data_IF_798214392233
#
_entry.id   IF_798214392233
#
_cell.length_a   1.000
_cell.length_b   1.000
_cell.length_c   1.000
_cell.angle_alpha   90.00
_cell.angle_beta   90.00
_cell.angle_gamma   90.00
#
_symmetry.space_group_name_H-M   'P 1'
#
loop_
_entity.id
_entity.type
_entity.pdbx_description
1 polymer ?
#
# COMPACT_ATOMS: atom_id res chain seq x y z
N UNK A 1 13.14 -11.38 -0.48
CA UNK A 1 13.73 -11.42 0.72
C UNK A 1 13.38 -12.30 1.73
N UNK A 2 13.56 -13.18 2.98
CA UNK A 2 13.34 -13.91 3.70
C UNK A 2 13.82 -13.38 4.94
N UNK A 3 12.61 -13.67 5.87
CA UNK A 3 12.95 -13.32 7.78
C UNK A 3 13.76 -14.36 8.37
N UNK A 4 15.15 -13.54 8.87
CA UNK A 4 15.85 -14.13 9.59
C UNK A 4 15.72 -13.99 11.01
N UNK A 5 15.48 -12.69 11.58
CA UNK A 5 15.80 -12.74 13.09
C UNK A 5 14.08 -11.65 13.32
N UNK A 6 13.71 -11.79 14.81
CA UNK A 6 12.88 -10.98 15.04
C UNK A 6 13.43 -10.13 16.57
N UNK A 7 13.14 -9.08 16.46
CA UNK A 7 14.01 -8.47 17.67
C UNK A 7 15.42 -9.02 18.44
N UNK A 8 16.28 -8.90 16.69
CA UNK A 8 17.18 -9.77 16.98
C UNK A 8 17.38 -11.09 17.76
N UNK A 9 16.66 -11.79 17.92
CA UNK A 9 16.73 -13.12 17.50
C UNK A 9 16.47 -13.80 16.79
N UNK A 10 17.57 -14.72 15.82
CA UNK A 10 17.58 -15.13 14.76
C UNK A 10 16.60 -16.74 14.93
N UNK A 11 15.92 -16.58 13.76
CA UNK A 11 15.08 -17.37 13.55
C UNK A 11 15.11 -18.70 12.61
N UNK A 12 16.20 -17.95 11.99
CA UNK A 12 16.75 -19.15 10.72
C UNK A 12 17.17 -20.29 10.80
N UNK A 13 16.59 -21.06 12.28
CA UNK A 13 17.33 -21.78 12.32
C UNK A 13 15.94 -22.82 13.45
N UNK A 14 14.87 -22.25 13.56
CA UNK A 14 13.39 -22.26 13.99
C UNK A 14 12.76 -23.08 13.10
N UNK A 15 11.78 -23.62 13.49
CA UNK A 15 10.96 -24.29 12.99
C UNK A 15 10.05 -23.14 12.52
N UNK A 16 9.41 -23.15 11.26
CA UNK A 16 7.85 -22.08 11.15
C UNK A 16 7.47 -21.83 12.50
N UNK A 17 6.40 -22.76 12.73
CA UNK A 17 5.86 -22.48 13.92
C UNK A 17 6.22 -21.52 15.26
N UNK A 18 7.69 -22.04 15.78
CA UNK A 18 8.23 -21.48 16.22
C UNK A 18 8.65 -20.19 15.95
N UNK A 19 9.40 -20.03 14.53
CA UNK A 19 9.76 -18.44 14.71
C UNK A 19 7.87 -17.58 14.63
N UNK A 20 6.91 -17.86 14.80
CA UNK A 20 5.53 -17.66 14.44
C UNK A 20 5.16 -17.36 16.17
N UNK A 21 5.58 -18.27 16.72
CA UNK A 21 5.42 -18.12 18.36
C UNK A 21 6.41 -17.43 18.77
N UNK A 22 7.16 -17.05 18.58
CA UNK A 22 8.68 -16.27 18.77
C UNK A 22 8.23 -14.82 18.54
N UNK A 23 7.49 -14.13 17.30
CA UNK A 23 6.56 -13.00 16.51
C UNK A 23 5.47 -13.02 17.63
N UNK A 24 4.45 -13.42 18.03
CA UNK A 24 3.57 -13.53 19.02
C UNK A 24 3.88 -13.02 20.16
N UNK A 25 4.98 -13.54 20.63
CA UNK A 25 5.27 -13.17 22.02
C UNK A 25 6.34 -12.23 22.37
N UNK A 26 6.65 -11.04 21.13
CA UNK A 26 8.08 -10.36 20.97
C UNK A 26 7.13 -9.27 21.74
N UNK A 27 6.33 -8.97 22.35
CA UNK A 27 5.87 -8.28 23.20
C UNK A 27 5.63 -6.59 22.53
N UNK A 28 6.14 -5.24 23.54
CA UNK A 28 5.61 -4.05 23.21
C UNK A 28 6.38 -3.15 22.23
N UNK A 29 7.27 -4.12 22.02
CA UNK A 29 8.41 -3.74 20.71
C UNK A 29 8.93 -4.51 19.99
N UNK A 30 8.41 -4.56 18.67
CA UNK A 30 8.86 -5.65 17.70
C UNK A 30 9.38 -5.36 16.05
N UNK A 31 10.68 -6.02 15.67
CA UNK A 31 11.47 -5.33 14.71
C UNK A 31 11.67 -6.61 14.05
N UNK A 32 11.35 -6.90 12.62
CA UNK A 32 11.61 -7.57 11.84
C UNK A 32 13.00 -7.47 11.06
N UNK A 33 13.75 -8.30 10.98
CA UNK A 33 14.97 -8.36 10.18
C UNK A 33 14.59 -9.19 9.13
N UNK A 34 14.99 -8.95 7.77
CA UNK A 34 15.19 -9.91 6.74
C UNK A 34 16.23 -9.68 5.94
N UNK A 35 16.80 -10.83 5.35
CA UNK A 35 18.27 -10.63 4.62
C UNK A 35 17.55 -11.16 3.44
N UNK A 36 18.03 -10.61 1.81
CA UNK A 36 18.26 -10.28 0.40
C UNK A 36 19.02 -12.18 0.12
N UNK A 37 18.20 -12.98 0.05
CA UNK A 37 18.88 -14.71 -0.30
C UNK A 37 19.11 -14.58 -1.30
N UNK A 38 20.44 -14.34 -1.93
CA UNK A 38 20.83 -14.31 -3.09
C UNK A 38 21.04 -15.51 -4.43
N UNK A 39 20.92 -16.35 -3.76
CA UNK A 39 20.82 -18.02 -4.50
C UNK A 39 19.33 -18.76 -4.49
N UNK A 40 18.55 -18.23 -4.08
CA UNK A 40 17.15 -18.60 -4.76
C UNK A 40 16.23 -17.83 -5.42
N UNK A 41 16.90 -16.09 -5.97
CA UNK A 41 16.37 -15.16 -6.82
C UNK A 41 15.87 -16.26 -8.06
N UNK A 42 16.56 -16.89 -8.55
CA UNK A 42 16.27 -17.63 -9.87
C UNK A 42 14.64 -18.47 -10.07
N UNK A 43 14.96 -19.23 -8.70
CA UNK A 43 13.97 -20.01 -8.21
C UNK A 43 12.34 -19.55 -8.01
N UNK A 44 12.37 -18.06 -7.13
CA UNK A 44 11.47 -17.47 -6.68
C UNK A 44 10.71 -16.73 -8.03
N UNK A 45 11.32 -16.21 -9.13
CA UNK A 45 10.71 -15.58 -10.15
C UNK A 45 10.54 -17.03 -10.88
N UNK A 46 10.70 -18.39 -11.50
CA UNK A 46 9.83 -18.96 -11.82
C UNK A 46 9.01 -19.94 -11.30
N UNK A 47 8.89 -20.03 -9.74
CA UNK A 47 6.98 -20.05 -8.94
C UNK A 47 6.45 -18.87 -9.54
N UNK A 48 6.36 -17.56 -9.11
CA UNK A 48 5.88 -16.55 -9.45
C UNK A 48 5.09 -16.21 -11.05
N UNK A 49 6.20 -17.10 -11.80
CA UNK A 49 5.29 -17.14 -13.40
C UNK A 49 4.11 -18.36 -13.41
N UNK A 50 4.37 -19.10 -12.77
CA UNK A 50 3.75 -20.76 -12.55
C UNK A 50 2.27 -20.58 -11.37
N UNK A 51 2.04 -19.52 -10.77
CA UNK A 51 1.50 -19.37 -9.80
C UNK A 51 0.20 -18.60 -9.92
N UNK A 52 0.34 -17.75 -11.70
CA UNK A 52 -0.38 -16.72 -11.77
C UNK A 52 -2.13 -17.19 -12.26
N UNK A 53 -2.45 -18.60 -12.49
CA UNK A 53 -3.58 -19.49 -13.08
C UNK A 53 -4.27 -20.35 -11.36
N UNK A 54 -3.71 -20.34 -10.18
CA UNK A 54 -4.40 -20.77 -9.22
C UNK A 54 -4.14 -20.33 -8.16
N UNK A 55 -5.14 -19.36 -7.42
CA UNK A 55 -5.41 -19.81 -5.71
C UNK A 55 -5.99 -18.70 -5.51
N UNK A 56 -7.89 -18.41 -6.02
CA UNK A 56 -8.51 -18.00 -5.06
C UNK A 56 -9.15 -18.64 -4.36
N UNK A 57 -8.80 -19.13 -3.45
CA UNK A 57 -9.53 -20.10 -1.75
C UNK A 57 -9.64 -19.49 -0.47
N UNK A 58 -10.14 -17.77 -0.60
CA UNK A 58 -11.27 -17.66 0.46
C UNK A 58 -12.46 -18.09 -0.03
N UNK A 59 -12.92 -19.31 0.44
CA UNK A 59 -14.29 -20.12 0.27
C UNK A 59 -15.74 -18.89 0.06
N UNK A 60 -15.79 -18.89 -0.64
CA UNK A 60 -17.09 -18.28 -1.30
C UNK A 60 -17.39 -18.12 -2.28
N UNK A 61 -18.47 -19.16 -3.03
CA UNK A 61 -18.54 -19.70 -4.28
C UNK A 61 -19.19 -18.52 -5.26
N UNK A 62 -18.62 -18.32 -6.32
CA UNK A 62 -18.53 -17.41 -7.41
C UNK A 62 -19.27 -17.61 -9.14
N UNK A 63 -20.99 -17.29 -9.13
CA UNK A 63 -21.03 -17.61 -10.53
C UNK A 63 -20.43 -16.18 -11.33
N UNK A 64 -20.00 -16.52 -12.16
CA UNK A 64 -19.11 -15.70 -13.71
C UNK A 64 -20.43 -14.74 -14.13
N UNK A 65 -20.37 -13.75 -14.45
CA UNK A 65 -21.40 -12.55 -15.28
C UNK A 65 -20.41 -12.45 -16.61
N UNK A 66 -21.03 -13.22 -17.10
CA UNK A 66 -21.16 -13.18 -18.44
C UNK A 66 -22.98 -13.23 -19.07
N UNK A 67 -23.49 -12.32 -19.11
CA UNK A 67 -24.84 -12.37 -19.59
C UNK A 67 -24.63 -11.43 -21.06
N UNK A 68 -24.40 -11.41 -22.29
CA UNK A 68 -24.59 -10.73 -23.68
C UNK A 68 -24.73 -11.96 -24.41
N UNK A 69 -26.15 -11.98 -25.20
CA UNK A 69 -26.35 -12.33 -26.48
C UNK A 69 -25.81 -11.79 -27.33
N UNK A 70 -25.32 -12.62 -28.43
CA UNK A 70 -25.39 -12.61 -29.98
C UNK A 70 -25.88 -11.64 -30.70
N UNK A 71 -25.17 -11.02 -31.66
CA UNK A 71 -25.73 -11.14 -33.39
C UNK A 71 -24.25 -11.14 -34.53
N UNK A 72 -24.34 -11.59 -35.18
CA UNK A 72 -23.56 -12.49 -36.57
C UNK A 72 -22.86 -11.72 -37.26
N UNK A 73 -21.88 -12.52 -37.63
CA UNK A 73 -21.42 -12.14 -39.27
C UNK A 73 -20.35 -11.33 -39.92
N UNK A 74 -19.07 -11.30 -41.29
CA UNK A 74 -19.15 -12.61 -41.60
C UNK A 74 -17.28 -12.29 -42.10
N UNK A 75 -16.81 -13.43 -42.52
CA UNK A 75 -15.28 -14.11 -42.82
C UNK A 75 -14.93 -12.99 -44.02
N UNK A 76 -13.07 -13.83 -44.13
CA UNK A 76 -12.56 -13.92 -45.11
C UNK A 76 -10.92 -14.27 -44.35
N UNK A 77 -10.93 -15.43 -45.12
CA UNK A 77 -9.66 -16.10 -45.04
C UNK A 77 -8.22 -15.48 -45.08
N UNK A 78 -7.01 -16.23 -44.69
CA UNK A 78 -5.87 -16.52 -45.23
C UNK A 78 -4.05 -15.96 -44.28
N UNK A 79 -3.08 -16.24 -44.38
CA UNK A 79 -2.53 -17.57 -44.43
C UNK A 79 -1.01 -17.01 -43.65
N UNK A 80 -0.51 -18.15 -42.39
CA UNK A 80 0.70 -18.38 -42.35
C UNK A 80 2.03 -17.56 -41.90
N UNK A 81 2.53 -17.82 -40.64
CA UNK A 81 3.87 -17.49 -40.41
C UNK A 81 4.68 -16.73 -39.77
N UNK A 82 5.10 -17.07 -37.94
CA UNK A 82 6.35 -17.07 -37.72
C UNK A 82 6.88 -15.74 -37.62
N UNK A 83 7.07 -14.92 -36.35
CA UNK A 83 8.17 -15.03 -35.82
C UNK A 83 8.10 -14.23 -34.58
N UNK A 84 7.74 -14.53 -33.27
CA UNK A 84 8.86 -14.30 -32.01
C UNK A 84 9.02 -12.94 -32.11
N UNK A 85 7.61 -12.35 -30.72
CA UNK A 85 7.29 -10.80 -30.58
C UNK A 85 8.04 -10.67 -28.93
N UNK A 86 9.19 -10.39 -29.10
CA UNK A 86 10.02 -9.89 -27.76
C UNK A 86 9.45 -8.45 -27.20
N UNK A 87 9.10 -7.72 -26.37
CA UNK A 87 8.54 -6.78 -25.81
C UNK A 87 9.50 -6.29 -25.10
N UNK A 88 10.18 -5.56 -25.73
CA UNK A 88 10.58 -4.06 -25.71
C UNK A 88 10.08 -3.37 -24.69
N UNK A 89 10.82 -2.58 -23.98
CA UNK A 89 10.17 -1.51 -22.34
C UNK A 89 10.20 -0.14 -23.51
N UNK A 90 8.99 0.64 -23.21
CA UNK A 90 9.37 1.91 -23.85
C UNK A 90 8.70 2.84 -22.87
N UNK A 91 10.09 3.35 -21.90
CA UNK A 91 10.23 4.44 -21.38
C UNK A 91 10.75 5.41 -21.98
N UNK A 92 10.07 6.62 -22.09
CA UNK A 92 9.92 7.77 -23.14
C UNK A 92 11.15 8.79 -23.55
N UNK A 93 11.01 9.02 -24.72
CA UNK A 93 12.25 9.82 -25.42
C UNK A 93 11.82 11.11 -24.86
N UNK A 94 12.92 11.74 -24.62
CA UNK A 94 13.12 13.33 -24.42
C UNK A 94 13.62 13.94 -25.91
N UNK A 95 12.64 14.67 -26.22
CA UNK A 95 13.42 15.25 -27.95
C UNK A 95 14.08 16.73 -27.60
N UNK A 96 14.69 16.88 -29.18
CA UNK A 96 15.21 18.17 -29.13
C UNK A 96 16.86 18.25 -29.17
N UNK A 97 18.24 18.93 -29.66
CA UNK A 97 17.61 19.34 -31.09
C UNK A 97 19.04 19.40 -31.63
N UNK A 98 19.35 19.37 -33.29
CA UNK A 98 19.55 20.44 -34.35
C UNK A 98 21.05 20.09 -34.25
N UNK A 99 21.61 19.34 -35.59
CA UNK A 99 22.90 19.99 -36.81
C UNK A 99 24.20 19.91 -36.21
N UNK A 100 24.90 19.00 -36.90
CA UNK A 100 26.01 20.07 -37.54
C UNK A 100 26.92 18.22 -38.39
N UNK A 101 26.80 17.73 -39.48
CA UNK A 101 28.36 17.23 -39.98
C UNK A 101 29.46 18.14 -41.17
N UNK A 102 30.56 18.54 -41.22
CA UNK A 102 31.11 17.52 -41.96
C UNK A 102 32.31 17.47 -41.71
N UNK A 103 33.57 16.66 -42.41
CA UNK A 103 33.63 16.13 -43.85
C UNK A 103 34.83 15.19 -43.54
N UNK A 104 34.71 14.49 -44.54
CA UNK A 104 36.02 13.32 -45.03
C UNK A 104 37.36 13.40 -45.16
N UNK A 105 38.06 12.42 -44.71
CA UNK A 105 39.92 12.21 -45.60
C UNK A 105 39.91 10.72 -45.56
N UNK A 106 40.33 10.27 -46.38
CA UNK A 106 41.13 9.04 -46.88
C UNK A 106 42.86 8.48 -45.75
N UNK A 107 42.67 7.14 -45.24
CA UNK A 107 43.87 6.55 -44.95
C UNK A 107 43.78 5.38 -44.00
N UNK A 108 44.47 4.00 -45.39
CA UNK A 108 44.30 3.09 -44.01
C UNK A 108 45.53 2.44 -44.04
N UNK A 109 45.67 2.49 -42.67
CA UNK A 109 47.11 1.73 -42.12
C UNK A 109 46.92 1.55 -40.84
N UNK A 110 46.44 -0.41 -40.59
CA UNK A 110 47.14 -0.97 -39.07
C UNK A 110 46.47 -0.11 -37.85
N UNK A 111 45.65 -0.01 -37.30
CA UNK A 111 45.10 0.28 -35.81
C UNK A 111 45.16 -0.74 -34.67
N UNK A 112 46.95 -0.39 -34.06
CA UNK A 112 46.29 -0.60 -32.54
C UNK A 112 46.17 0.33 -31.61
N UNK A 113 45.10 -0.46 -30.57
CA UNK A 113 44.06 -0.23 -29.88
C UNK A 113 44.77 0.96 -29.36
N UNK A 114 44.28 1.82 -29.24
CA UNK A 114 44.40 3.07 -28.29
C UNK A 114 43.30 2.90 -27.08
N UNK A 115 43.55 3.44 -25.59
CA UNK A 115 42.63 2.85 -24.71
C UNK A 115 41.63 4.38 -24.47
N UNK A 116 40.28 3.71 -24.79
CA UNK A 116 39.17 5.13 -24.13
C UNK A 116 39.27 5.22 -22.88
N UNK A 117 40.08 7.33 -22.89
CA UNK A 117 39.52 7.67 -21.87
C UNK A 117 37.92 7.81 -21.79
N UNK A 118 37.59 6.70 -21.05
CA UNK A 118 35.66 6.88 -20.10
C UNK A 118 36.18 6.15 -19.00
N UNK A 119 36.71 7.08 -17.68
CA UNK A 119 36.17 6.99 -16.67
C UNK A 119 36.48 8.16 -15.70
N UNK A 120 35.92 9.20 -15.59
CA UNK A 120 36.31 10.12 -14.93
C UNK A 120 35.11 10.88 -14.23
N UNK A 121 33.93 10.16 -14.23
CA UNK A 121 32.49 11.13 -13.32
C UNK A 121 32.80 10.02 -12.24
N UNK A 122 32.67 10.63 -10.99
CA UNK A 122 32.02 10.18 -10.13
C UNK A 122 30.71 9.85 -9.74
N UNK A 123 30.09 8.43 -10.43
CA UNK A 123 29.04 8.05 -10.21
C UNK A 123 29.02 7.39 -8.88
N UNK A 124 29.16 8.15 -7.77
CA UNK A 124 28.70 7.92 -6.64
C UNK A 124 27.40 7.84 -6.57
N UNK A 125 26.32 6.82 -7.01
CA UNK A 125 25.29 6.03 -6.82
C UNK A 125 26.08 4.46 -6.19
N UNK A 126 26.52 4.51 -4.79
CA UNK A 126 27.08 3.43 -4.28
C UNK A 126 25.58 2.96 -3.74
N UNK A 127 24.93 2.29 -4.50
CA UNK A 127 23.49 1.52 -4.22
C UNK A 127 24.48 -0.03 -3.11
N UNK A 128 24.97 0.57 -1.78
CA UNK A 128 25.23 -0.71 -0.79
C UNK A 128 23.83 -1.29 -1.22
N UNK A 129 24.17 -2.70 -2.14
CA UNK A 129 23.15 -3.58 -1.42
C UNK A 129 23.71 -3.80 -0.51
N UNK A 130 22.38 -3.39 0.49
CA UNK A 130 22.08 -3.82 2.05
C UNK A 130 21.03 -5.30 1.96
N UNK A 131 22.08 -5.64 2.45
CA UNK A 131 21.72 -7.48 1.98
C UNK A 131 21.04 -7.87 3.38
N UNK A 132 20.91 -6.87 4.58
CA UNK A 132 20.26 -6.96 5.61
C UNK A 132 19.32 -5.69 6.14
N UNK A 133 18.29 -6.16 6.17
CA UNK A 133 17.21 -4.67 6.54
C UNK A 133 16.44 -4.79 7.84
N UNK A 134 16.21 -4.23 8.82
CA UNK A 134 15.44 -4.30 10.06
C UNK A 134 14.37 -2.95 10.11
N UNK A 135 12.96 -3.32 10.09
CA UNK A 135 12.11 -2.66 10.12
C UNK A 135 11.44 -2.89 11.36
N UNK A 136 11.04 -2.04 12.23
CA UNK A 136 9.93 -1.78 13.32
C UNK A 136 8.55 -2.25 12.73
N UNK A 137 7.35 -2.83 13.98
CA UNK A 137 6.25 -2.88 13.14
C UNK A 137 5.67 -1.94 14.10
N UNK A 138 5.59 -0.99 14.67
CA UNK A 138 5.03 -0.04 14.98
C UNK A 138 4.28 0.81 14.00
N UNK A 139 3.34 1.08 14.11
CA UNK A 139 2.40 1.40 13.43
C UNK A 139 2.76 1.54 11.92
N UNK A 140 3.64 0.32 11.40
CA UNK A 140 3.33 -0.17 10.32
C UNK A 140 2.27 -0.94 9.54
N UNK A 141 2.62 -1.42 8.27
CA UNK A 141 1.35 -2.38 8.07
C UNK A 141 2.15 -3.53 6.79
N UNK A 142 1.32 -4.41 6.78
CA UNK A 142 1.53 -5.53 5.65
C UNK A 142 0.65 -5.03 4.60
N UNK A 143 1.09 -5.56 3.17
CA UNK A 143 0.90 -5.43 1.95
C UNK A 143 1.24 -6.28 0.83
N UNK A 144 0.25 -6.82 0.46
CA UNK A 144 -0.11 -8.35 -0.48
C UNK A 144 0.30 -7.38 -1.85
N UNK A 145 -0.45 -6.55 -2.08
CA UNK A 145 -0.44 -5.94 -3.78
C UNK A 145 1.15 -5.16 -3.69
N UNK A 146 1.60 -4.93 -5.46
CA UNK A 146 2.26 -4.55 -5.62
C UNK A 146 2.00 -2.88 -5.39
N UNK A 147 3.08 -2.48 -5.04
CA UNK A 147 3.23 -1.04 -4.60
C UNK A 147 2.33 -0.44 -5.51
N UNK A 148 1.19 0.80 -5.34
CA UNK A 148 0.57 1.50 -6.38
C UNK A 148 -0.33 1.56 -7.53
N UNK A 149 -0.66 -0.29 -7.43
CA UNK A 149 -1.51 -0.80 -8.41
C UNK A 149 -2.61 -1.94 -7.33
N UNK A 150 -3.26 -2.45 -8.18
CA UNK A 150 -4.50 -3.60 -7.82
C UNK A 150 -3.89 -5.13 -7.94
N UNK A 151 -3.40 -5.02 -8.07
CA UNK A 151 -2.22 -6.38 -8.55
C UNK A 151 -1.90 -6.90 -6.82
N UNK A 152 -2.06 -8.52 -7.24
CA UNK A 152 -1.94 -8.64 -5.51
C UNK A 152 -0.57 -9.85 -6.06
N UNK A 153 0.31 -10.06 -5.28
CA UNK A 153 1.46 -11.10 -5.34
C UNK A 153 1.22 -12.28 -4.62
N UNK A 154 1.16 -13.52 -5.87
CA UNK A 154 1.16 -14.90 -5.28
C UNK A 154 2.13 -15.55 -4.61
N UNK A 155 2.02 -15.83 -2.99
CA UNK A 155 2.85 -16.29 -2.50
C UNK A 155 4.05 -15.64 -1.92
N UNK A 156 3.52 -14.41 -1.68
CA UNK A 156 4.84 -13.24 -1.55
C UNK A 156 3.91 -12.08 -0.59
N UNK A 157 4.82 -11.53 0.42
CA UNK A 157 4.04 -10.22 1.09
C UNK A 157 5.22 -9.24 0.93
N UNK A 158 4.95 -8.07 1.64
CA UNK A 158 5.92 -6.32 2.03
C UNK A 158 5.35 -6.07 3.14
N UNK A 159 6.43 -5.86 4.43
CA UNK A 159 6.14 -5.30 5.53
C UNK A 159 6.44 -4.14 5.31
N UNK A 160 5.88 -3.19 5.90
CA UNK A 160 6.57 -1.74 5.62
C UNK A 160 6.07 -1.14 7.15
N UNK A 161 7.06 -0.48 7.75
CA UNK A 161 7.21 0.91 9.02
C UNK A 161 6.36 1.51 8.56
N UNK A 162 6.55 2.43 9.80
CA UNK A 162 6.27 3.89 10.02
C UNK A 162 6.46 5.18 8.62
N UNK A 163 7.47 4.69 8.45
CA UNK A 163 8.21 5.49 7.50
C UNK A 163 8.69 4.85 6.09
N UNK A 164 8.39 5.78 5.09
CA UNK A 164 8.49 5.74 3.64
C UNK A 164 9.80 4.45 3.26
N UNK A 165 10.44 4.35 3.76
CA UNK A 165 12.18 4.33 3.29
C UNK A 165 11.96 2.76 4.25
N UNK A 166 11.17 2.46 5.41
CA UNK A 166 11.81 1.04 6.29
C UNK A 166 10.62 0.08 5.37
N UNK A 167 11.18 -0.48 4.53
CA UNK A 167 10.71 -1.37 4.12
C UNK A 167 11.63 -2.75 4.44
N UNK A 168 10.79 -3.76 4.51
CA UNK A 168 11.76 -5.21 4.04
C UNK A 168 11.67 -5.83 2.81
N UNK A 169 11.02 -4.77 1.61
CA UNK A 169 11.16 -5.60 0.48
C UNK A 169 10.21 -6.65 0.36
N UNK A 170 10.24 -7.48 -0.96
CA UNK A 170 9.11 -8.51 -1.13
C UNK A 170 9.51 -9.52 -0.43
N UNK A 171 8.89 -10.33 0.37
CA UNK A 171 9.32 -11.83 1.14
C UNK A 171 8.28 -12.97 0.45
N UNK A 172 9.26 -13.55 0.11
CA UNK A 172 8.37 -14.75 -0.12
C UNK A 172 8.18 -15.96 1.03
N UNK A 173 6.61 -16.26 0.67
CA UNK A 173 6.73 -17.31 1.37
C UNK A 173 6.57 -18.98 0.86
N UNK A 174 7.00 -19.78 1.23
CA UNK A 174 7.12 -21.21 0.71
C UNK A 174 5.98 -22.04 0.63
N UNK A 175 5.05 -21.60 1.42
CA UNK A 175 3.50 -22.48 0.83
C UNK A 175 2.63 -21.40 1.80
N UNK A 176 1.12 -21.38 1.16
CA UNK A 176 0.45 -20.48 1.00
C UNK A 176 -0.05 -20.66 2.55
N UNK A 177 -0.18 -21.81 3.29
CA UNK A 177 -0.52 -21.72 4.80
C UNK A 177 0.54 -20.93 5.78
N UNK A 178 1.65 -21.14 5.65
CA UNK A 178 2.90 -20.11 5.92
C UNK A 178 2.81 -18.92 5.91
N UNK A 179 2.28 -18.47 4.38
CA UNK A 179 1.75 -17.28 4.11
C UNK A 179 1.10 -16.63 4.94
N UNK A 180 -0.11 -17.75 5.19
CA UNK A 180 -1.50 -16.77 5.90
C UNK A 180 -0.96 -16.63 7.58
N UNK A 181 -0.39 -17.51 8.20
CA UNK A 181 0.48 -17.13 9.78
C UNK A 181 1.03 -16.36 9.73
N UNK A 182 1.93 -16.50 8.56
CA UNK A 182 3.03 -14.83 8.87
C UNK A 182 2.07 -13.97 8.76
N UNK A 183 1.44 -13.35 7.44
CA UNK A 183 0.47 -12.26 7.43
C UNK A 183 -0.07 -12.04 9.02
N UNK A 184 -0.80 -13.03 9.25
CA UNK A 184 -1.91 -13.18 10.73
C UNK A 184 -1.04 -12.50 11.81
N UNK A 185 0.20 -12.82 11.87
CA UNK A 185 0.89 -12.70 13.35
C UNK A 185 1.66 -11.81 13.06
N UNK A 186 1.69 -11.00 11.89
CA UNK A 186 2.41 -9.98 11.95
C UNK A 186 1.55 -8.71 11.82
N UNK A 187 0.52 -8.87 11.31
CA UNK A 187 -0.49 -7.84 11.24
C UNK A 187 -1.23 -7.99 12.65
N UNK A 188 -1.38 -8.63 13.18
CA UNK A 188 -1.86 -8.60 14.71
C UNK A 188 -0.84 -7.78 16.06
N UNK A 189 0.96 -8.03 15.71
CA UNK A 189 1.76 -7.66 16.31
C UNK A 189 1.64 -5.85 15.77
N UNK A 190 1.47 -5.48 14.69
CA UNK A 190 1.08 -3.98 14.11
C UNK A 190 0.01 -3.58 14.78
N UNK A 191 -0.98 -4.07 14.71
CA UNK A 191 -2.15 -3.73 15.28
C UNK A 191 -2.35 -3.49 16.82
N UNK A 192 -1.50 -4.49 17.31
CA UNK A 192 -1.54 -4.54 18.81
C UNK A 192 -1.00 -2.96 19.47
N UNK A 193 1.05 -3.43 18.74
CA UNK A 193 1.60 -2.20 18.71
C UNK A 193 0.76 -0.52 18.50
N UNK A 194 0.37 -0.72 17.31
CA UNK A 194 -0.12 0.39 17.40
C UNK A 194 -1.25 1.16 18.19
N UNK A 195 -1.84 0.23 18.69
CA UNK A 195 -3.06 0.30 20.03
C UNK A 195 -2.64 0.82 21.55
N UNK A 196 -1.12 0.26 21.74
CA UNK A 196 -0.58 0.65 22.89
C UNK A 196 -0.35 1.82 22.18
N UNK A 197 0.45 2.41 21.24
CA UNK A 197 0.50 3.98 21.04
C UNK A 197 -0.61 4.75 20.71
N UNK A 198 -1.86 4.34 20.49
CA UNK A 198 -3.06 5.10 20.89
C UNK A 198 -3.14 5.18 22.02
N UNK A 199 -3.24 4.50 22.92
CA UNK A 199 -3.45 4.31 24.49
C UNK A 199 -2.23 5.81 25.32
N UNK A 200 -1.04 5.51 24.95
CA UNK A 200 -0.33 6.23 25.39
C UNK A 200 -0.49 8.45 24.54
N UNK A 201 -0.59 8.18 23.93
CA UNK A 201 -1.74 9.45 23.24
C UNK A 201 -2.79 9.87 24.04
N UNK A 202 -3.49 8.84 24.08
CA UNK A 202 -4.77 9.49 24.93
C UNK A 202 -4.06 9.22 26.25
N UNK A 203 -3.65 9.30 26.92
CA UNK A 203 -3.41 9.79 28.20
C UNK A 203 -2.99 11.34 28.66
N UNK A 204 -3.03 12.04 27.28
CA UNK A 204 -2.50 13.38 27.34
C UNK A 204 -3.65 14.51 26.35
N UNK A 205 -4.73 13.43 26.28
CA UNK A 205 -6.06 13.78 25.84
C UNK A 205 -7.63 13.69 26.68
N UNK A 206 -8.50 14.40 26.94
CA UNK A 206 -9.73 14.27 27.20
C UNK A 206 -10.44 13.53 26.45
N UNK A 207 -11.73 13.12 27.25
CA UNK A 207 -12.48 12.30 26.68
C UNK A 207 -13.16 12.46 25.71
N UNK A 208 -13.33 13.70 24.84
CA UNK A 208 -13.66 14.32 23.71
C UNK A 208 -13.02 14.63 22.56
N UNK A 209 -11.64 14.22 23.06
CA UNK A 209 -10.61 14.49 21.78
C UNK A 209 -9.77 13.45 21.84
N UNK A 210 -10.00 12.06 22.10
CA UNK A 210 -9.30 10.97 22.34
C UNK A 210 -9.13 10.45 20.58
N UNK A 211 -8.46 9.72 20.53
CA UNK A 211 -7.88 8.87 19.29
C UNK A 211 -9.06 7.80 19.40
N UNK A 212 -9.99 7.22 18.42
CA UNK A 212 -10.64 6.08 18.31
C UNK A 212 -10.58 4.81 17.58
N UNK A 213 -9.30 5.14 16.27
CA UNK A 213 -8.85 4.52 15.23
C UNK A 213 -7.50 5.04 15.05
N UNK A 214 -6.16 4.06 14.68
CA UNK A 214 -5.34 4.59 14.19
C UNK A 214 -5.07 3.49 12.96
N UNK A 215 -4.82 3.72 11.79
CA UNK A 215 -4.41 2.60 10.80
C UNK A 215 -3.97 3.26 9.61
N UNK A 216 -3.38 2.10 8.45
CA UNK A 216 -3.28 2.30 7.37
C UNK A 216 -4.49 1.78 6.33
N UNK A 217 -4.50 2.93 5.03
CA UNK A 217 -5.55 2.46 4.29
C UNK A 217 -5.30 3.15 2.85
N UNK A 218 -5.68 2.50 2.05
CA UNK A 218 -5.12 2.83 0.62
C UNK A 218 -5.92 3.69 -0.30
N UNK A 219 -5.54 5.39 -0.50
CA UNK A 219 -6.27 5.90 -1.35
C UNK A 219 -6.09 6.06 -2.82
N UNK A 220 -7.56 5.36 -3.37
CA UNK A 220 -7.30 5.28 -4.95
C UNK A 220 -7.15 6.36 -5.35
N UNK A 221 -6.63 6.60 -6.76
CA UNK A 221 -6.66 7.97 -8.02
C UNK A 221 -7.62 7.36 -8.38
N UNK A 222 -8.93 7.74 -8.44
CA UNK A 222 -9.83 6.86 -9.52
C UNK A 222 -9.76 7.87 -10.96
N UNK A 223 -9.68 7.31 -11.79
CA UNK A 223 -9.81 7.91 -12.96
C UNK A 223 -10.92 7.02 -14.13
N UNK A 224 -11.20 7.59 -14.79
CA UNK A 224 -12.48 6.49 -15.89
C UNK A 224 -12.09 6.60 -17.10
N UNK A 225 -11.23 6.73 -17.60
CA UNK A 225 -9.87 6.92 -18.70
C UNK A 225 -8.82 5.44 -17.93
N UNK A 226 -8.85 5.11 -17.60
CA UNK A 226 -7.77 4.16 -17.09
C UNK A 226 -8.65 2.79 -16.84
N UNK A 227 -7.94 1.73 -17.28
CA UNK A 227 -8.36 0.49 -17.03
C UNK A 227 -7.82 -0.48 -15.33
N UNK A 228 -6.98 0.74 -14.64
CA UNK A 228 -6.73 0.39 -13.75
C UNK A 228 -6.29 1.56 -12.59
N UNK A 229 -6.60 1.67 -11.47
CA UNK A 229 -6.47 2.93 -10.38
C UNK A 229 -4.64 2.71 -9.76
N UNK A 230 -4.23 3.70 -9.45
CA UNK A 230 -3.20 4.10 -8.82
C UNK A 230 -3.51 4.40 -7.23
N UNK A 231 -2.74 3.40 -6.45
CA UNK A 231 -3.18 3.61 -5.44
C UNK A 231 -1.85 3.94 -4.50
N UNK A 232 -2.31 5.15 -3.27
CA UNK A 232 -1.38 5.88 -2.43
C UNK A 232 -1.55 5.41 -1.09
N UNK A 233 -0.68 4.63 -0.08
CA UNK A 233 -0.59 4.45 1.39
C UNK A 233 -0.74 6.13 1.88
N UNK A 234 -2.30 5.91 3.04
CA UNK A 234 -2.77 6.73 4.49
C UNK A 234 -2.73 6.43 5.13
N UNK A 235 -2.01 7.40 6.49
CA UNK A 235 -2.20 6.91 7.78
C UNK A 235 -3.97 7.53 8.15
N UNK A 236 -4.75 7.00 8.67
CA UNK A 236 -6.03 7.38 8.87
C UNK A 236 -5.83 7.51 10.36
N UNK A 237 -6.39 8.37 10.87
CA UNK A 237 -6.42 8.67 12.42
C UNK A 237 -7.64 9.77 12.68
N UNK A 238 -8.79 9.02 13.67
CA UNK A 238 -9.94 9.13 14.02
C UNK A 238 -10.31 9.92 15.43
N UNK A 239 -9.72 11.30 15.81
CA UNK A 239 -9.64 11.77 16.39
C UNK A 239 -10.73 13.20 17.39
N UNK A 240 -11.29 12.46 18.24
CA UNK A 240 -12.32 13.38 18.70
C UNK A 240 -13.61 13.57 17.74
N UNK A 241 -13.77 14.62 16.75
CA UNK A 241 -14.52 14.80 15.64
C UNK A 241 -13.55 14.89 14.04
N UNK A 242 -12.75 14.73 13.95
CA UNK A 242 -11.48 14.68 13.18
C UNK A 242 -11.09 13.50 12.65
N UNK A 243 -11.44 13.95 11.46
CA UNK A 243 -10.64 12.31 10.67
C UNK A 243 -9.56 12.94 9.60
N UNK A 244 -8.75 12.41 9.89
CA UNK A 244 -6.79 13.04 9.97
C UNK A 244 -6.42 12.04 9.13
N UNK A 245 -5.42 12.63 8.03
CA UNK A 245 -5.35 11.80 6.83
C UNK A 245 -3.28 12.22 6.65
N UNK A 246 -2.69 11.45 7.29
CA UNK A 246 -1.31 11.66 6.83
C UNK A 246 -0.36 10.78 5.85
N UNK A 247 0.53 10.70 5.10
CA UNK A 247 0.99 10.21 4.58
C UNK A 247 2.35 9.74 5.63
N UNK A 248 2.62 9.68 6.82
CA UNK A 248 3.56 9.21 7.71
C UNK A 248 2.55 9.19 8.79
N UNK A 249 2.89 8.17 9.65
CA UNK A 249 2.46 8.25 11.17
C UNK A 249 2.57 9.32 12.12
N UNK A 250 2.00 9.97 12.83
CA UNK A 250 2.46 10.92 13.36
C UNK A 250 3.29 10.13 14.55
N UNK A 251 4.61 10.28 15.23
CA UNK A 251 5.13 9.73 16.03
C UNK A 251 5.00 10.88 17.70
N UNK A 252 4.43 11.88 17.62
CA UNK A 252 4.04 12.79 19.00
C UNK A 252 2.72 13.54 18.32
N UNK A 253 2.27 14.25 19.75
CA UNK A 253 1.15 14.90 19.85
C UNK A 253 1.62 16.15 19.01
N UNK A 254 2.76 16.71 18.68
CA UNK A 254 3.35 18.15 17.59
C UNK A 254 3.23 17.84 16.67
N UNK A 255 3.26 16.34 16.16
CA UNK A 255 3.25 16.12 14.87
C UNK A 255 1.45 15.89 14.48
N UNK A 256 1.06 15.23 15.35
CA UNK A 256 -0.27 15.29 15.13
C UNK A 256 -1.06 15.54 14.89
N UNK A 257 -0.79 17.22 15.48
CA UNK A 257 -1.66 18.64 15.51
C UNK A 257 -1.20 19.61 14.57
N UNK A 258 0.06 18.46 13.82
CA UNK A 258 0.04 19.43 12.40
C UNK A 258 -0.18 18.58 10.45
N UNK A 259 -1.45 17.84 10.98
CA UNK A 259 -1.72 16.96 10.29
C UNK A 259 -2.19 18.20 8.64
N UNK A 260 -1.93 17.52 7.59
CA UNK A 260 -2.29 18.36 6.21
C UNK A 260 -3.78 18.33 6.18
N UNK A 261 -3.87 17.39 6.05
CA UNK A 261 -5.46 17.01 6.06
C UNK A 261 -6.59 16.94 7.10
N UNK A 262 -7.45 17.56 7.74
CA UNK A 262 -8.64 16.96 8.77
C UNK A 262 -10.03 17.44 7.74
N UNK A 263 -10.95 16.61 8.53
CA UNK A 263 -12.08 16.68 7.74
C UNK A 263 -12.81 16.61 9.11
N UNK A 264 -14.39 17.21 9.35
CA UNK A 264 -14.90 16.71 10.85
C UNK A 264 -15.50 15.50 10.23
N UNK A 265 -16.32 14.35 10.97
CA UNK A 265 -16.34 13.18 11.21
C UNK A 265 -17.83 13.19 10.47
N UNK A 266 -18.85 14.54 11.09
CA UNK A 266 -19.97 14.78 10.92
C UNK A 266 -20.13 15.81 9.69
N UNK A 267 -19.48 15.98 8.84
CA UNK A 267 -19.43 17.00 7.57
C UNK A 267 -18.88 15.71 6.87
N UNK A 268 -18.93 14.56 6.74
CA UNK A 268 -18.17 13.69 5.99
C UNK A 268 -19.37 12.02 6.09
N UNK A 269 -18.86 11.51 4.93
CA UNK A 269 -20.21 10.48 5.30
C UNK A 269 -19.09 9.32 4.41
N UNK A 270 -19.21 8.38 5.34
CA UNK A 270 -18.53 7.06 5.24
C UNK A 270 -19.70 5.89 4.51
N UNK A 271 -18.89 5.03 3.33
CA UNK A 271 -19.63 3.99 2.61
C UNK A 271 -18.86 3.23 1.99
N UNK A 272 -19.36 1.82 2.59
CA UNK A 272 -18.51 0.65 2.22
C UNK A 272 -19.12 0.48 0.58
N UNK A 273 -18.11 0.38 0.02
CA UNK A 273 -17.89 0.14 -1.35
C UNK A 273 -18.72 -1.82 -1.29
N UNK A 274 -19.57 -1.78 -2.47
CA UNK A 274 -19.89 -3.04 -2.71
C UNK A 274 -19.12 -4.12 -3.57
N UNK A 275 -18.34 -5.42 -3.81
CA UNK A 275 -17.75 -5.50 -4.68
C UNK A 275 -18.48 -5.49 -6.30
N UNK A 276 -19.59 -5.28 -6.59
CA UNK A 276 -19.92 -5.25 -7.73
C UNK A 276 -19.89 -3.63 -8.10
N UNK A 277 -19.63 -2.95 -7.19
CA UNK A 277 -19.22 -1.25 -7.31
C UNK A 277 -17.49 -0.84 -7.25
N UNK A 278 -16.54 -1.76 -7.28
CA UNK A 278 -15.64 -1.96 -7.11
C UNK A 278 -15.43 -1.21 -8.63
N UNK A 279 -13.82 -0.23 -8.58
CA UNK A 279 -13.29 -0.11 -9.88
C UNK A 279 -12.10 -0.42 -10.98
N UNK A 280 -11.74 -1.53 -9.53
CA UNK A 280 -10.49 -2.41 -10.12
C UNK A 280 -10.40 -3.79 -9.02
N UNK A 281 -9.46 -4.41 -9.10
CA UNK A 281 -9.09 -5.79 -8.07
C UNK A 281 -9.36 -5.48 -6.84
N UNK A 282 -9.23 -3.84 -6.19
CA UNK A 282 -8.70 -3.62 -4.99
C UNK A 282 -10.34 -4.07 -4.39
N UNK A 283 -9.91 -5.07 -3.05
CA UNK A 283 -10.84 -5.16 -2.27
C UNK A 283 -10.69 -4.71 -0.63
N UNK A 284 -12.08 -4.61 0.18
CA UNK A 284 -12.18 -4.03 1.07
C UNK A 284 -12.32 -2.33 1.01
N UNK A 285 -12.96 -2.05 0.08
CA UNK A 285 -13.25 -1.01 -0.56
C UNK A 285 -14.20 0.11 0.22
N UNK A 286 -14.53 1.57 0.48
CA UNK A 286 -14.82 2.91 1.02
C UNK A 286 -14.81 3.92 0.34
N UNK A 287 -15.97 4.42 0.78
CA UNK A 287 -15.74 5.98 0.30
C UNK A 287 -15.63 6.85 1.28
N UNK A 288 -15.25 7.95 1.54
CA UNK A 288 -15.01 9.28 2.16
C UNK A 288 -15.72 10.17 1.11
N UNK A 289 -16.66 10.87 1.47
CA UNK A 289 -16.99 12.14 1.13
C UNK A 289 -17.36 13.03 1.88
N UNK A 290 -16.89 14.48 1.21
CA UNK A 290 -17.09 15.53 2.46
C UNK A 290 -18.06 16.71 2.13
N UNK A 291 -19.15 16.70 2.57
CA UNK A 291 -20.07 18.08 2.35
C UNK A 291 -19.41 19.33 2.62
N UNK A 292 -18.32 19.84 2.91
CA UNK A 292 -17.31 20.68 3.01
C UNK A 292 -17.32 21.65 1.88
N UNK A 293 -17.47 23.12 1.68
CA UNK A 293 -16.82 23.91 0.51
C UNK A 293 -15.55 23.40 0.24
N UNK A 294 -15.03 23.65 -0.73
CA UNK A 294 -13.75 23.17 -1.05
C UNK A 294 -13.15 24.71 -1.10
N UNK A 295 -11.46 25.03 -1.05
CA UNK A 295 -11.00 26.01 -0.77
C UNK A 295 -11.56 27.16 -2.14
N UNK A 296 -11.88 28.33 -1.51
CA UNK A 296 -12.76 29.28 -2.42
C UNK A 296 -13.81 28.98 -3.05
N UNK A 297 -14.74 28.76 -2.55
CA UNK A 297 -16.32 28.37 -3.10
C UNK A 297 -16.48 27.52 -4.11
N UNK A 298 -15.03 26.78 -4.56
CA UNK A 298 -15.48 25.54 -5.56
C UNK A 298 -16.47 24.67 -4.82
N UNK A 299 -16.65 23.91 -6.12
CA UNK A 299 -17.31 22.60 -5.25
C UNK A 299 -17.08 21.50 -4.46
N UNK A 300 -17.49 20.96 -3.75
CA UNK A 300 -17.27 19.97 -2.87
C UNK A 300 -16.54 18.59 -3.27
N UNK A 301 -15.49 18.53 -2.75
CA UNK A 301 -14.46 17.34 -3.51
C UNK A 301 -15.45 16.46 -3.44
N UNK A 302 -15.15 15.70 -4.70
CA UNK A 302 -15.88 14.23 -5.02
C UNK A 302 -15.64 13.16 -3.98
N UNK A 303 -16.21 12.29 -4.08
CA UNK A 303 -16.46 11.23 -2.79
C UNK A 303 -14.81 10.62 -3.11
N UNK A 304 -13.84 10.23 -2.21
CA UNK A 304 -12.44 9.99 -2.15
C UNK A 304 -12.39 8.31 -2.09
N UNK A 305 -12.00 7.61 -2.46
CA UNK A 305 -12.15 6.24 -3.02
C UNK A 305 -10.78 5.59 -1.96
N UNK A 306 -11.08 4.34 -1.16
CA UNK A 306 -10.32 3.75 -0.68
C UNK A 306 -10.23 2.31 -0.13
N UNK A 307 -9.03 2.00 0.26
CA UNK A 307 -8.97 0.10 0.77
C UNK A 307 -8.92 0.03 1.95
N UNK A 308 -8.99 -1.27 2.24
CA UNK A 308 -8.07 -1.57 3.44
C UNK A 308 -7.47 -2.66 2.57
N UNK A 309 -6.39 -3.31 3.96
CA UNK A 309 -5.47 -4.64 3.45
C UNK A 309 -7.06 -5.59 3.86
N UNK A 310 -7.40 -5.92 4.63
CA UNK A 310 -8.24 -7.23 5.48
C UNK A 310 -9.43 -6.54 5.59
N UNK A 311 -10.36 -7.38 5.15
CA UNK A 311 -11.82 -7.02 5.81
C UNK A 311 -12.17 -6.85 7.25
N UNK A 312 -11.01 -7.12 8.38
CA UNK A 312 -11.26 -6.80 9.19
C UNK A 312 -10.74 -5.73 9.53
N UNK A 313 -10.02 -5.02 8.89
CA UNK A 313 -9.19 -3.72 8.91
C UNK A 313 -10.58 -2.80 8.58
N UNK A 314 -10.85 -2.95 7.33
CA UNK A 314 -12.67 -2.01 6.94
C UNK A 314 -13.32 -1.80 8.04
N UNK A 315 -13.42 -3.16 8.74
CA UNK A 315 -14.35 -3.63 9.98
C UNK A 315 -14.05 -2.60 11.13
N UNK A 316 -13.03 -2.53 11.16
CA UNK A 316 -12.55 -1.43 12.45
C UNK A 316 -12.32 0.05 11.92
N UNK A 317 -12.43 -0.11 10.95
CA UNK A 317 -12.37 1.42 10.28
C UNK A 317 -14.02 2.39 10.37
N UNK A 318 -14.69 1.32 9.85
CA UNK A 318 -16.26 1.26 10.06
C UNK A 318 -16.62 1.77 11.59
N UNK A 319 -16.51 0.73 12.05
CA UNK A 319 -16.96 0.68 13.58
C UNK A 319 -16.58 1.66 14.34
N UNK A 320 -15.18 2.04 14.03
CA UNK A 320 -14.78 3.36 14.75
C UNK A 320 -15.21 4.23 14.31
N UNK A 321 -15.59 4.72 12.80
CA UNK A 321 -16.58 5.64 12.13
C UNK A 321 -17.91 5.87 12.95
N UNK A 322 -18.21 4.92 12.73
CA UNK A 322 -19.46 5.37 13.42
C UNK A 322 -19.64 5.66 15.02
N UNK A 323 -19.14 5.06 15.67
CA UNK A 323 -18.88 5.37 17.02
C UNK A 323 -18.19 6.71 17.04
N UNK A 324 -17.22 7.35 16.25
CA UNK A 324 -17.28 8.51 16.24
C UNK A 324 -17.83 9.70 15.88
N UNK A 325 -18.78 9.30 14.91
CA UNK A 325 -20.13 10.07 14.43
C UNK A 325 -21.02 10.04 15.27
N UNK A 326 -21.68 9.29 16.34
CA UNK A 326 -22.54 9.15 17.40
C UNK A 326 -22.39 10.26 18.54
N UNK A 327 -20.46 9.51 19.01
CA UNK A 327 -20.20 10.51 20.05
C UNK A 327 -19.95 12.05 19.77
N UNK A 328 -19.73 12.37 18.39
CA UNK A 328 -19.44 13.86 17.93
C UNK A 328 -21.01 14.47 18.12
N UNK A 329 -21.78 14.11 17.49
CA UNK A 329 -23.55 14.30 17.53
C UNK A 329 -23.93 14.69 19.14
N UNK A 330 -23.27 13.48 19.66
CA UNK A 330 -24.23 13.68 21.08
C UNK A 330 -23.48 14.52 21.96
N UNK A 331 -22.37 15.02 21.60
CA UNK A 331 -21.49 15.95 22.52
C UNK A 331 -22.27 17.66 21.54
N UNK A 332 -22.37 17.63 20.36
CA UNK A 332 -23.16 18.75 19.55
C UNK A 332 -24.67 18.80 20.02
N UNK A 333 -25.41 18.60 20.30
CA UNK A 333 -26.50 18.34 20.59
C UNK A 333 -26.60 19.13 22.05
N UNK A 334 -25.39 18.56 22.62
CA UNK A 334 -25.58 19.02 24.48
C UNK A 334 -25.01 20.52 24.57
N UNK A 335 -24.07 21.29 23.46
CA UNK A 335 -23.83 22.48 23.56
C UNK A 335 -24.72 23.36 22.81
N UNK A 336 -25.86 22.62 22.39
CA UNK A 336 -27.07 23.38 22.22
C UNK A 336 -28.44 23.41 23.15
N UNK A 337 -28.07 23.34 24.34
CA UNK A 337 -29.02 22.74 25.42
C UNK A 337 -29.50 24.28 25.42
N UNK A 338 -30.65 24.03 26.30
CA UNK A 338 -32.17 25.12 25.43
C UNK A 338 -31.54 26.71 25.60
N UNK A 339 -32.63 27.25 24.63
CA UNK A 339 -32.81 29.01 24.22
C UNK A 339 -33.64 29.09 25.57
N UNK A 340 -32.63 30.21 26.10
CA UNK A 340 -32.84 31.12 27.09
C UNK A 340 -34.80 31.86 26.90
N UNK A 341 -35.80 31.18 27.24
CA UNK A 341 -36.97 32.02 27.31
C UNK A 341 -36.55 33.26 27.66
N UNK A 342 -36.48 34.25 26.94
CA UNK A 342 -36.30 35.46 27.33
C UNK A 342 -37.78 36.50 28.02
N UNK A 343 -37.96 36.73 28.97
CA UNK A 343 -38.57 37.36 29.98
C UNK A 343 -39.56 38.26 29.33
#
# INVERSE_FOLDING_TARGET
MILIAVNGEYITACKHDDAVNILRNAGDIVVLTVKHYRAATPFLQKQADGASDTDSSTGDDHPSLHNKNVDANCNTEKNTEQTNGGWQSAWGECEDSVLSRPGSATGSVRGSRPPSVASDMPCDTNREWVDVVSVPLMMGYVTRYVLGTDKLRPGAFEVRGARPHLTTGVIHAEDPAALSQWLKSISDNIVGLTNLQMKLFNRHFGPGERIEYMGWVHEGVVQAQQPWQTYRPKFLVLKGTDVMLFDVPPMSSTELAKCPESLKVYQTMFRTVKESETVDWRQHCFLVQSSAPGPAGAAPPGPRYFSAETRQDLLRVEAAWTTNIVNSVIRLGIVCGPIPYAP
#
